data_IF_206517208381
#
_entry.id   IF_206517208381
#
_cell.length_a   1.000
_cell.length_b   1.000
_cell.length_c   1.000
_cell.angle_alpha   90.00
_cell.angle_beta   90.00
_cell.angle_gamma   90.00
#
_symmetry.space_group_name_H-M   'P 1'
#
loop_
_entity.id
_entity.type
_entity.pdbx_description
1 polymer ?
#
# COMPACT_ATOMS: atom_id res chain seq x y z
N UNK A 1 28.84 -9.20 -12.84
CA UNK A 1 27.95 -8.17 -13.48
C UNK A 1 26.67 -9.55 -14.38
N UNK A 2 26.71 -10.48 -15.11
CA UNK A 2 25.78 -11.46 -14.94
C UNK A 2 24.66 -11.71 -13.50
N UNK A 3 25.26 -11.75 -12.27
CA UNK A 3 24.89 -12.27 -11.13
C UNK A 3 23.89 -10.94 -10.49
N UNK A 4 24.56 -9.92 -10.88
CA UNK A 4 23.61 -8.89 -10.46
C UNK A 4 22.97 -8.37 -11.40
N UNK A 5 22.61 -9.22 -12.43
CA UNK A 5 21.66 -8.69 -13.66
C UNK A 5 20.81 -9.47 -13.71
N UNK A 6 20.89 -10.65 -12.90
CA UNK A 6 20.23 -12.14 -12.77
C UNK A 6 18.93 -11.52 -11.42
N UNK A 7 19.69 -10.92 -10.41
CA UNK A 7 18.96 -10.25 -9.40
C UNK A 7 18.36 -9.49 -9.50
N UNK A 8 18.59 -8.28 -10.44
CA UNK A 8 17.56 -7.48 -11.02
C UNK A 8 16.17 -7.94 -11.92
N UNK A 9 16.16 -8.55 -12.89
CA UNK A 9 15.84 -9.64 -13.27
C UNK A 9 14.75 -10.15 -12.60
N UNK A 10 15.59 -11.29 -11.53
CA UNK A 10 14.36 -11.53 -10.54
C UNK A 10 13.74 -10.57 -9.79
N UNK A 11 14.36 -9.18 -9.61
CA UNK A 11 13.57 -8.49 -8.63
C UNK A 11 12.02 -7.27 -9.20
N UNK A 12 12.55 -7.78 -10.44
CA UNK A 12 11.33 -7.41 -11.33
C UNK A 12 10.44 -8.06 -11.68
N UNK A 13 10.96 -9.29 -11.77
CA UNK A 13 9.15 -10.37 -11.83
C UNK A 13 8.88 -10.90 -10.65
N UNK A 14 9.41 -10.40 -9.33
CA UNK A 14 9.34 -10.51 -7.78
C UNK A 14 8.55 -9.22 -7.46
N UNK A 15 8.46 -8.57 -7.85
CA UNK A 15 8.10 -7.19 -7.07
C UNK A 15 6.46 -6.59 -7.68
N UNK A 16 6.50 -7.03 -8.78
CA UNK A 16 5.10 -6.41 -9.32
C UNK A 16 4.20 -6.85 -8.62
N UNK A 17 3.16 -5.72 -8.29
CA UNK A 17 2.05 -6.03 -7.58
C UNK A 17 1.20 -6.62 -8.99
N UNK A 18 0.46 -8.03 -7.64
CA UNK A 18 -0.44 -8.48 -9.10
C UNK A 18 -2.02 -7.89 -8.68
N UNK A 19 -2.26 -7.63 -9.57
CA UNK A 19 -3.99 -7.22 -9.60
C UNK A 19 -4.81 -8.12 -9.00
N UNK A 20 -6.16 -8.07 -8.85
CA UNK A 20 -7.12 -8.76 -8.31
C UNK A 20 -7.22 -9.45 -9.75
N UNK A 21 -7.94 -10.96 -9.26
CA UNK A 21 -8.45 -11.30 -10.11
C UNK A 21 -9.87 -11.00 -10.60
N UNK A 22 -10.33 -10.96 -12.31
CA UNK A 22 -11.51 -10.76 -12.52
C UNK A 22 -12.86 -10.98 -11.91
N UNK A 23 -13.63 -9.94 -11.50
CA UNK A 23 -14.84 -10.44 -10.76
C UNK A 23 -14.84 -10.78 -9.11
N UNK A 24 -13.42 -10.30 -8.54
CA UNK A 24 -13.27 -10.48 -6.94
C UNK A 24 -14.27 -9.74 -6.20
N UNK A 25 -14.96 -9.77 -6.00
CA UNK A 25 -16.52 -8.73 -5.50
C UNK A 25 -16.66 -9.09 -3.24
N UNK A 26 -16.69 -8.10 -2.93
CA UNK A 26 -17.20 -8.36 -1.41
C UNK A 26 -18.72 -7.59 -1.46
N UNK A 27 -19.82 -8.51 -1.40
CA UNK A 27 -21.11 -7.89 -0.66
C UNK A 27 -20.85 -7.61 0.25
N UNK A 28 -21.43 -6.11 0.55
CA UNK A 28 -21.43 -5.40 2.15
C UNK A 28 -22.63 -4.87 2.39
N UNK A 29 -22.49 -5.55 3.81
CA UNK A 29 -23.61 -5.05 4.57
C UNK A 29 -23.15 -4.11 5.58
N UNK A 30 -23.84 -2.57 5.94
CA UNK A 30 -23.50 -1.52 6.59
C UNK A 30 -24.53 -1.78 7.55
N UNK A 31 -24.03 -1.69 9.18
CA UNK A 31 -24.57 -0.84 10.11
C UNK A 31 -24.08 -0.10 10.53
N UNK A 32 -25.13 0.81 11.48
CA UNK A 32 -24.35 2.28 12.20
C UNK A 32 -24.22 1.77 13.38
N UNK A 33 -23.06 1.99 13.97
CA UNK A 33 -22.55 1.66 14.97
C UNK A 33 -22.81 2.88 16.14
N UNK A 34 -22.54 2.92 17.20
CA UNK A 34 -23.67 3.62 18.09
C UNK A 34 -22.45 4.30 18.91
N UNK A 35 -21.10 3.83 18.49
CA UNK A 35 -20.11 4.74 19.40
C UNK A 35 -19.01 4.64 18.12
N UNK A 36 -18.36 5.44 18.31
CA UNK A 36 -16.74 5.42 16.94
C UNK A 36 -15.53 4.93 17.99
N UNK A 37 -14.15 5.05 17.40
CA UNK A 37 -13.28 4.77 18.12
C UNK A 37 -12.43 6.09 18.26
N UNK A 38 -11.44 6.46 19.07
CA UNK A 38 -10.80 7.50 19.14
C UNK A 38 -10.41 8.10 18.21
N UNK A 39 -10.09 9.32 17.89
CA UNK A 39 -9.30 9.86 17.08
C UNK A 39 -8.23 11.14 17.36
N UNK A 40 -6.63 10.31 17.14
CA UNK A 40 -6.17 11.29 17.73
C UNK A 40 -5.74 12.68 17.54
N UNK A 41 -5.91 13.04 16.05
CA UNK A 41 -5.76 14.01 15.59
C UNK A 41 -6.81 14.43 14.28
N UNK A 42 -7.97 14.62 15.33
CA UNK A 42 -9.37 14.97 14.08
C UNK A 42 -8.92 16.06 13.04
N UNK A 43 -9.24 15.53 11.85
CA UNK A 43 -9.57 16.74 10.51
C UNK A 43 -9.56 16.22 9.59
N UNK A 44 -10.38 17.27 8.48
CA UNK A 44 -11.24 16.82 7.44
C UNK A 44 -12.72 16.93 7.27
N UNK A 45 -12.84 17.27 8.82
CA UNK A 45 -14.53 17.49 8.99
C UNK A 45 -15.34 16.57 8.79
N UNK A 46 -16.55 16.96 8.76
CA UNK A 46 -17.89 16.12 8.55
C UNK A 46 -18.44 15.78 9.88
N UNK A 47 -19.64 15.49 9.74
CA UNK A 47 -20.28 14.58 10.98
C UNK A 47 -20.17 13.45 11.39
N UNK A 48 -19.93 12.92 12.61
CA UNK A 48 -19.36 11.61 12.71
C UNK A 48 -20.40 10.48 12.18
N UNK A 49 -19.87 9.39 11.81
CA UNK A 49 -20.80 8.41 11.19
C UNK A 49 -19.78 7.32 10.86
N UNK A 50 -20.25 6.29 12.07
CA UNK A 50 -19.34 5.12 12.15
C UNK A 50 -20.25 3.68 11.48
N UNK A 51 -19.87 2.58 11.05
CA UNK A 51 -20.46 1.62 10.40
C UNK A 51 -19.61 0.17 10.93
N UNK A 52 -20.01 -0.79 11.30
CA UNK A 52 -19.51 -2.19 11.24
C UNK A 52 -20.30 -2.54 10.21
N UNK A 53 -19.00 -3.33 9.72
CA UNK A 53 -19.22 -3.52 8.13
C UNK A 53 -19.00 -5.59 7.97
N UNK A 54 -20.12 -5.99 7.80
CA UNK A 54 -20.58 -7.90 7.56
C UNK A 54 -19.92 -7.79 6.08
N UNK A 55 -19.06 -8.55 5.65
CA UNK A 55 -19.12 -8.81 4.45
C UNK A 55 -18.51 -10.11 4.29
N UNK A 56 -19.23 -10.23 2.35
CA UNK A 56 -19.49 -11.60 2.12
C UNK A 56 -18.32 -11.89 0.46
N UNK A 57 -17.12 -12.29 0.66
CA UNK A 57 -15.91 -12.04 -0.38
C UNK A 57 -16.57 -13.45 -1.42
N UNK A 58 -16.55 -12.96 -2.68
CA UNK A 58 -16.80 -14.22 -3.28
C UNK A 58 -15.75 -15.70 -3.36
N UNK A 59 -14.40 -15.10 -3.39
CA UNK A 59 -13.56 -16.24 -3.40
C UNK A 59 -13.34 -15.89 -1.77
N UNK A 60 -14.31 -17.45 -1.31
CA UNK A 60 -13.75 -17.46 0.32
C UNK A 60 -12.40 -18.28 0.32
N UNK A 61 -12.05 -19.17 -0.89
CA UNK A 61 -10.54 -19.73 -0.73
C UNK A 61 -9.49 -18.65 -0.14
N UNK A 62 -9.51 -17.16 -1.17
CA UNK A 62 -8.58 -16.46 -0.97
C UNK A 62 -8.51 -15.43 0.17
N UNK A 63 -9.95 -15.41 1.02
CA UNK A 63 -10.12 -15.09 2.13
C UNK A 63 -9.39 -15.75 3.12
N UNK A 64 -9.38 -17.39 3.44
CA UNK A 64 -8.90 -18.07 4.06
C UNK A 64 -7.81 -18.21 4.16
N UNK A 65 -6.53 -18.00 2.70
CA UNK A 65 -5.27 -18.30 2.62
C UNK A 65 -4.81 -16.57 2.33
N UNK A 66 -5.77 -15.33 2.90
CA UNK A 66 -5.23 -14.13 3.16
C UNK A 66 -4.07 -13.66 4.56
N UNK A 67 -3.15 -12.98 4.03
CA UNK A 67 -1.55 -12.94 4.95
C UNK A 67 -2.91 -11.38 6.06
N UNK A 68 -3.07 -10.60 5.25
CA UNK A 68 -3.52 -9.92 5.80
C UNK A 68 -5.52 -9.65 5.14
N UNK A 69 -6.61 -9.51 6.43
CA UNK A 69 -8.24 -9.79 6.12
C UNK A 69 -8.77 -8.50 7.05
N UNK A 70 -8.30 -7.44 6.98
CA UNK A 70 -8.58 -6.38 7.86
C UNK A 70 -9.68 -5.28 7.59
N UNK A 71 -10.39 -4.55 8.25
CA UNK A 71 -10.89 -3.29 8.02
C UNK A 71 -9.81 -2.48 8.10
N UNK A 72 -9.33 -1.37 6.95
CA UNK A 72 -9.00 -0.34 7.48
C UNK A 72 -9.66 0.80 7.09
N UNK A 73 -8.86 1.98 7.81
CA UNK A 73 -9.27 3.22 7.63
C UNK A 73 -8.19 4.66 7.86
N UNK A 74 -7.92 5.38 7.00
CA UNK A 74 -6.78 6.33 6.87
C UNK A 74 -7.61 8.24 6.58
N UNK A 75 -6.08 8.75 6.89
CA UNK A 75 -6.94 9.94 6.53
C UNK A 75 -7.94 10.82 7.25
N UNK A 76 -8.60 10.97 8.00
CA UNK A 76 -9.35 11.34 8.94
C UNK A 76 -8.82 11.89 10.04
N UNK A 77 -7.41 11.87 10.93
CA UNK A 77 -6.87 12.16 11.67
C UNK A 77 -6.30 10.99 12.73
N UNK A 78 -6.23 9.56 12.22
CA UNK A 78 -5.87 8.43 12.51
C UNK A 78 -5.45 7.34 11.46
N UNK A 79 -4.93 6.17 11.80
CA UNK A 79 -4.77 5.02 11.11
C UNK A 79 -5.46 3.85 11.95
N UNK A 80 -6.80 3.31 11.40
CA UNK A 80 -7.26 2.32 11.65
C UNK A 80 -6.96 0.90 11.00
N UNK A 81 -6.95 -0.05 11.57
CA UNK A 81 -6.56 -1.48 11.52
C UNK A 81 -7.78 -2.48 12.39
N UNK A 82 -8.88 -2.46 11.93
CA UNK A 82 -9.83 -2.88 12.38
C UNK A 82 -9.95 -4.77 12.30
N UNK A 83 -9.83 -5.40 12.95
CA UNK A 83 -9.72 -7.31 13.10
C UNK A 83 -10.98 -7.40 12.34
N UNK A 84 -10.98 -8.37 11.26
CA UNK A 84 -12.24 -9.38 10.75
C UNK A 84 -12.50 -10.42 11.59
N UNK A 85 -13.86 -10.66 11.99
CA UNK A 85 -14.28 -11.83 13.19
C UNK A 85 -14.83 -12.35 11.59
N UNK A 86 -14.43 -13.95 11.88
CA UNK A 86 -15.08 -15.05 10.63
C UNK A 86 -16.40 -15.54 11.26
N UNK A 87 -17.16 -15.22 10.67
CA UNK A 87 -19.00 -16.13 10.63
C UNK A 87 -19.04 -16.91 9.79
N UNK A 88 -18.37 -17.34 8.87
CA UNK A 88 -18.59 -18.60 8.26
C UNK A 88 -18.06 -18.44 6.39
N UNK A 89 -17.35 -19.63 5.70
CA UNK A 89 -17.24 -19.39 4.80
C UNK A 89 -17.29 -18.58 3.85
N UNK A 90 -16.13 -17.02 3.96
CA UNK A 90 -16.14 -16.20 2.95
C UNK A 90 -16.80 -15.12 3.95
N UNK A 91 -17.89 -15.34 4.86
CA UNK A 91 -18.41 -14.54 5.13
C UNK A 91 -17.67 -13.80 6.33
N UNK A 92 -17.39 -12.28 6.63
CA UNK A 92 -16.88 -11.84 7.73
C UNK A 92 -17.07 -10.24 8.81
N UNK A 93 -16.94 -10.08 9.44
CA UNK A 93 -17.33 -8.73 10.04
C UNK A 93 -16.31 -8.19 11.04
N UNK A 94 -16.50 -6.64 10.74
CA UNK A 94 -15.60 -5.80 11.61
C UNK A 94 -15.65 -6.05 12.92
N UNK A 95 -14.49 -6.08 14.29
CA UNK A 95 -14.50 -6.18 15.15
C UNK A 95 -14.50 -4.74 15.65
N UNK A 96 -14.10 -3.71 15.16
CA UNK A 96 -14.53 -2.50 15.25
C UNK A 96 -15.23 -1.47 14.13
N UNK A 97 -15.95 -0.27 14.66
CA UNK A 97 -16.26 0.01 13.55
C UNK A 97 -15.63 0.70 12.80
N UNK A 98 -15.94 1.19 11.92
CA UNK A 98 -15.12 2.21 10.36
C UNK A 98 -15.81 3.17 10.42
N UNK A 99 -14.96 4.71 10.27
CA UNK A 99 -15.61 5.87 10.09
C UNK A 99 -16.05 6.06 8.58
N UNK A 100 -16.99 7.04 8.42
CA UNK A 100 -17.61 6.80 7.20
C UNK A 100 -18.34 8.47 6.64
N UNK A 101 -17.13 9.32 7.39
CA UNK A 101 -17.50 10.20 7.13
C UNK A 101 -16.18 11.88 7.49
N UNK A 102 -16.58 12.94 6.60
CA UNK A 102 -15.61 14.07 6.69
C UNK A 102 -14.45 13.24 5.53
N UNK A 103 -13.26 13.45 5.33
CA UNK A 103 -11.90 12.99 4.64
C UNK A 103 -11.73 11.79 5.41
N UNK A 104 -11.93 10.44 5.90
CA UNK A 104 -11.67 9.29 6.01
C UNK A 104 -11.67 8.51 4.54
N UNK A 105 -10.72 7.72 4.65
CA UNK A 105 -10.83 6.42 3.51
C UNK A 105 -11.35 5.34 4.18
N UNK A 106 -11.71 4.56 3.79
CA UNK A 106 -12.04 3.01 4.31
C UNK A 106 -12.59 2.49 3.56
N UNK A 107 -12.06 0.91 3.96
CA UNK A 107 -12.48 -0.42 3.14
C UNK A 107 -11.47 -1.11 4.07
N UNK A 108 -12.11 -3.09 3.10
CA UNK A 108 -11.82 -4.11 3.62
C UNK A 108 -10.56 -4.00 2.49
N UNK A 109 -9.19 -4.20 3.09
CA UNK A 109 -8.34 -4.94 2.72
C UNK A 109 -8.05 -5.88 2.75
N UNK A 110 -8.23 -6.81 1.97
CA UNK A 110 -7.27 -8.16 1.67
C UNK A 110 -6.18 -8.82 0.81
N UNK A 111 -5.02 -9.39 1.58
CA UNK A 111 -3.85 -9.42 1.02
C UNK A 111 -3.50 -10.50 1.31
N UNK A 112 -3.51 -11.41 -0.18
CA UNK A 112 -2.55 -13.09 -0.45
C UNK A 112 -1.18 -12.91 -0.93
N UNK A 113 -0.84 -13.86 0.04
CA UNK A 113 0.46 -14.04 0.30
C UNK A 113 1.22 -13.69 -1.53
N UNK A 114 2.48 -13.22 -1.41
CA UNK A 114 3.29 -12.59 -2.60
C UNK A 114 3.05 -11.40 -3.41
N UNK A 115 1.95 -11.02 -3.37
CA UNK A 115 1.67 -9.94 -4.66
C UNK A 115 0.54 -8.82 -4.61
N UNK A 116 -0.45 -10.15 -3.98
CA UNK A 116 -1.58 -9.30 -4.17
C UNK A 116 -2.42 -8.28 -3.43
N UNK A 117 -2.46 -6.98 -3.03
CA UNK A 117 -3.01 -5.90 -2.41
C UNK A 117 -4.24 -5.64 -2.90
N UNK A 118 -5.19 -6.24 -2.78
CA UNK A 118 -6.55 -5.61 -3.06
C UNK A 118 -7.22 -5.06 -1.66
N UNK A 119 -8.09 -4.13 -2.43
CA UNK A 119 -9.30 -3.35 -1.21
C UNK A 119 -10.78 -3.40 -1.58
N UNK A 120 -11.68 -3.94 -0.81
CA UNK A 120 -13.15 -3.16 -1.49
C UNK A 120 -12.77 -2.14 -0.79
N UNK A 121 -13.55 -0.71 -1.00
CA UNK A 121 -13.32 0.40 -0.78
C UNK A 121 -15.12 0.51 -0.04
N UNK A 122 -15.30 0.89 0.98
CA UNK A 122 -16.51 1.47 1.89
C UNK A 122 -16.97 2.83 1.77
N UNK A 123 -15.68 3.87 2.07
CA UNK A 123 -16.48 5.09 2.13
C UNK A 123 -14.68 5.91 1.73
N UNK A 124 -15.13 6.53 0.75
CA UNK A 124 -14.31 8.02 0.49
C UNK A 124 -14.94 9.27 -0.04
N UNK A 125 -14.05 10.68 0.56
CA UNK A 125 -14.68 11.89 -0.18
C UNK A 125 -14.58 11.25 -1.38
N UNK A 126 -15.42 12.83 -2.14
CA UNK A 126 -15.03 13.38 -3.30
C UNK A 126 -13.84 13.94 -3.41
N UNK A 127 -12.93 13.44 -4.36
CA UNK A 127 -11.78 14.65 -5.02
C UNK A 127 -11.50 15.21 -5.98
N UNK A 128 -12.23 16.04 -5.91
CA UNK A 128 -12.11 16.95 -7.55
C UNK A 128 -10.40 16.86 -8.15
N UNK A 129 -9.34 17.30 -7.34
CA UNK A 129 -8.26 17.64 -8.01
C UNK A 129 -7.60 16.18 -8.82
N UNK A 130 -8.27 14.85 -8.03
CA UNK A 130 -7.82 13.46 -8.58
C UNK A 130 -8.55 13.18 -9.29
N UNK A 131 -9.98 13.89 -9.71
CA UNK A 131 -10.94 13.15 -10.77
C UNK A 131 -11.66 11.95 -10.03
N UNK A 132 -11.67 11.74 -8.54
CA UNK A 132 -12.09 10.60 -8.21
C UNK A 132 -13.04 11.06 -7.12
N UNK A 133 -14.20 10.06 -8.05
CA UNK A 133 -15.45 10.65 -7.15
C UNK A 133 -15.65 9.86 -5.93
N UNK A 134 -16.95 10.23 -5.48
CA UNK A 134 -17.14 10.24 -4.16
C UNK A 134 -17.69 8.50 -3.56
N UNK A 135 -17.23 7.85 -2.73
CA UNK A 135 -17.36 6.50 -2.71
C UNK A 135 -18.61 6.25 -1.21
N UNK A 136 -19.76 6.19 -1.88
CA UNK A 136 -20.47 6.81 -0.05
C UNK A 136 -20.93 5.39 0.60
N UNK A 137 -20.74 6.00 2.14
CA UNK A 137 -21.16 4.47 2.93
C UNK A 137 -22.35 3.57 2.63
N UNK A 138 -22.38 2.55 1.46
CA UNK A 138 -23.91 2.43 1.32
C UNK A 138 -23.75 0.46 1.33
N UNK A 139 -24.61 0.06 1.88
CA UNK A 139 -24.41 -1.48 1.77
C UNK A 139 -24.81 -1.73 0.05
N UNK A 140 -24.11 -3.16 -0.29
CA UNK A 140 -24.15 -3.20 -1.60
C UNK A 140 -22.95 -4.10 -2.17
N UNK A 141 -22.91 -4.10 -3.47
CA UNK A 141 -21.62 -5.07 -3.90
C UNK A 141 -20.50 -4.25 -4.55
N UNK A 142 -19.03 -4.30 -3.63
CA UNK A 142 -17.99 -3.98 -4.10
C UNK A 142 -17.05 -4.41 -4.89
N UNK A 143 -16.25 -4.01 -6.25
CA UNK A 143 -15.67 -5.37 -6.71
C UNK A 143 -14.31 -4.38 -6.25
N UNK A 144 -13.24 -5.74 -5.50
CA UNK A 144 -12.30 -5.42 -5.62
C UNK A 144 -11.13 -4.61 -6.32
N UNK A 145 -10.45 -3.57 -5.71
CA UNK A 145 -9.84 -3.16 -6.42
C UNK A 145 -8.51 -3.21 -6.01
N UNK A 146 -7.12 -2.63 -7.26
CA UNK A 146 -5.97 -2.33 -6.30
C UNK A 146 -5.71 -1.62 -5.54
N UNK A 147 -5.05 -1.97 -4.03
CA UNK A 147 -4.77 -0.87 -3.44
C UNK A 147 -4.76 0.05 -3.59
N UNK A 148 -3.65 -0.26 -4.11
CA UNK A 148 -2.48 0.75 -4.53
C UNK A 148 -3.11 2.13 -5.36
N UNK A 149 -4.00 1.38 -6.06
CA UNK A 149 -4.95 2.51 -6.79
C UNK A 149 -6.02 3.29 -6.07
N UNK A 150 -6.34 2.74 -5.43
CA UNK A 150 -7.04 3.30 -3.72
C UNK A 150 -6.24 4.35 -2.97
N UNK A 151 -5.13 4.08 -2.83
CA UNK A 151 -4.35 4.82 -1.82
C UNK A 151 -3.58 6.20 -2.92
N UNK A 152 -3.33 5.94 -4.15
CA UNK A 152 -2.57 6.61 -4.73
C UNK A 152 -3.44 7.14 -5.61
N UNK A 153 -5.01 7.56 -5.25
CA UNK A 153 -6.26 8.22 -6.09
C UNK A 153 -5.82 9.88 -6.68
N UNK A 154 -4.66 9.91 -5.39
CA UNK A 154 -4.29 11.63 -5.87
C UNK A 154 -2.99 11.58 -6.63
N UNK A 155 -2.41 10.58 -7.45
CA UNK A 155 -1.15 10.31 -7.94
C UNK A 155 -1.84 10.80 -9.43
N UNK A 156 -0.71 11.50 -9.92
CA UNK A 156 -0.72 12.29 -10.96
C UNK A 156 -0.05 11.48 -12.29
N UNK A 157 -0.56 10.81 -13.26
CA UNK A 157 -0.18 9.52 -13.92
C UNK A 157 0.42 10.81 -15.34
N UNK A 158 -0.26 11.52 -15.63
CA UNK A 158 0.26 12.53 -16.90
C UNK A 158 1.34 13.21 -16.83
N UNK A 159 2.50 12.93 -15.77
CA UNK A 159 4.46 13.21 -15.93
C UNK A 159 4.77 12.83 -17.09
N UNK A 160 5.37 13.86 -18.04
CA UNK A 160 6.03 13.74 -19.50
C UNK A 160 7.19 12.42 -18.83
N UNK A 161 7.15 11.40 -19.92
CA UNK A 161 8.15 10.39 -19.31
C UNK A 161 9.35 11.23 -19.75
N UNK A 162 9.92 11.73 -20.42
CA UNK A 162 11.61 12.56 -20.37
C UNK A 162 11.49 13.45 -18.97
N UNK A 163 10.74 13.86 -18.32
CA UNK A 163 11.04 14.16 -17.00
C UNK A 163 11.40 12.86 -15.79
N UNK A 164 10.49 11.76 -16.25
CA UNK A 164 10.93 10.58 -15.54
C UNK A 164 12.13 10.45 -15.39
N UNK A 165 12.31 10.01 -16.60
CA UNK A 165 13.59 9.48 -17.18
C UNK A 165 14.84 10.44 -16.71
N UNK A 166 14.63 11.78 -16.87
CA UNK A 166 15.74 12.55 -16.78
C UNK A 166 16.18 12.63 -15.31
N UNK A 167 15.54 12.46 -14.78
CA UNK A 167 15.36 12.77 -13.14
C UNK A 167 15.93 11.29 -12.50
N UNK A 168 15.22 10.49 -13.06
CA UNK A 168 15.91 8.91 -12.64
C UNK A 168 17.66 8.60 -13.41
N UNK A 169 17.46 9.29 -14.31
CA UNK A 169 19.19 9.19 -14.80
C UNK A 169 19.70 9.86 -14.14
N UNK A 170 19.50 11.00 -13.92
CA UNK A 170 19.95 11.77 -12.85
C UNK A 170 20.52 11.60 -11.50
N UNK A 171 19.72 10.84 -10.97
CA UNK A 171 19.81 9.81 -9.47
C UNK A 171 20.14 9.46 -9.73
N UNK A 172 20.49 7.90 -10.78
CA UNK A 172 21.10 7.18 -11.29
C UNK A 172 22.58 7.37 -11.34
N UNK A 173 23.23 8.54 -11.82
CA UNK A 173 24.33 8.55 -11.99
C UNK A 173 24.87 8.88 -10.85
N UNK A 174 24.08 10.03 -9.80
CA UNK A 174 24.25 10.09 -8.26
C UNK A 174 25.16 9.09 -7.81
N UNK A 175 24.16 8.04 -7.51
CA UNK A 175 24.38 7.18 -7.02
C UNK A 175 25.63 6.05 -7.69
N UNK A 176 25.68 5.78 -8.87
CA UNK A 176 26.78 5.59 -9.60
C UNK A 176 28.27 6.34 -9.36
N UNK A 177 28.40 7.12 -9.19
CA UNK A 177 29.19 8.30 -8.56
C UNK A 177 29.50 7.66 -7.75
N UNK A 178 28.66 7.87 -6.51
CA UNK A 178 28.83 7.96 -5.09
C UNK A 178 29.33 6.50 -4.76
N UNK A 179 29.52 5.46 -5.48
CA UNK A 179 29.70 3.74 -5.66
C UNK A 179 30.85 4.00 -6.60
N UNK A 180 31.32 4.81 -7.33
CA UNK A 180 32.19 4.86 -7.83
C UNK A 180 33.63 5.35 -6.87
N UNK A 181 32.87 6.60 -6.12
CA UNK A 181 34.05 7.06 -4.64
C UNK A 181 34.40 6.55 -3.92
N UNK A 182 33.14 5.16 -3.35
CA UNK A 182 33.42 4.70 -2.26
C UNK A 182 34.59 3.45 -2.68
N UNK A 183 34.57 3.12 -3.57
CA UNK A 183 35.78 1.93 -4.22
C UNK A 183 36.74 2.60 -4.21
N UNK A 184 37.05 3.47 -5.21
CA UNK A 184 37.84 4.34 -4.87
C UNK A 184 38.75 4.77 -3.37
N UNK A 185 38.03 4.67 -2.79
CA UNK A 185 38.57 5.48 -1.25
C UNK A 185 38.86 4.29 -0.57
N UNK A 186 37.87 3.38 -0.81
CA UNK A 186 38.62 1.93 -0.14
C UNK A 186 39.82 1.30 -0.73
N UNK A 187 39.58 1.46 -2.18
CA UNK A 187 41.10 0.73 -2.82
C UNK A 187 42.27 1.85 -2.54
N UNK A 188 42.23 3.05 -2.14
CA UNK A 188 43.53 3.98 -1.53
C UNK A 188 43.17 3.24 -0.98
N UNK A 189 42.63 3.24 0.71
CA UNK A 189 43.21 3.35 2.04
C UNK A 189 44.04 1.57 1.58
N UNK A 190 43.44 0.99 1.42
CA UNK A 190 44.03 -0.59 1.40
C UNK A 190 45.34 -0.78 0.64
N UNK A 191 45.73 0.44 -0.31
CA UNK A 191 47.11 0.41 -1.12
C UNK A 191 47.94 1.38 -0.05
N UNK A 192 47.19 2.14 0.53
CA UNK A 192 48.03 3.14 1.83
C UNK A 192 49.15 1.95 2.96
N UNK A 193 47.59 1.40 3.55
CA UNK A 193 48.66 0.41 4.30
C UNK A 193 49.38 -0.51 4.11
N UNK A 194 49.49 -1.34 2.57
CA UNK A 194 50.46 -2.20 2.18
C UNK A 194 51.16 -1.43 1.82
N UNK A 195 52.05 -0.36 1.77
CA UNK A 195 52.57 0.61 1.71
C UNK A 195 53.47 0.89 2.58
N UNK A 196 52.90 1.24 3.93
CA UNK A 196 53.32 1.08 5.07
C UNK A 196 53.66 0.16 5.82
N UNK A 197 53.25 -1.20 5.63
CA UNK A 197 53.52 -2.59 6.26
C UNK A 197 54.87 -2.95 5.80
N UNK A 198 55.25 -2.33 4.43
CA UNK A 198 56.27 -2.38 3.77
C UNK A 198 57.46 -2.02 4.60
N UNK A 199 57.04 -0.92 4.35
CA UNK A 199 58.04 0.28 5.61
C UNK A 199 58.75 -0.37 6.65
N UNK A 200 57.57 -0.69 7.48
CA UNK A 200 58.51 -0.88 8.73
C UNK A 200 59.40 -2.31 8.92
N UNK A 201 58.67 -3.44 7.98
CA UNK A 201 59.74 -4.50 7.82
C UNK A 201 60.98 -4.15 7.09
N UNK A 202 61.19 -3.49 6.40
CA UNK A 202 62.80 -3.10 6.34
C UNK A 202 63.55 -2.98 7.23
#
# INVERSE_FOLDING_TARGET
>A
LVGALGVVALMAAVAAPLAPPPGLTADVRLTEAAAGQEISNPHGGGTPRWVDATVTISRPDLADDAVWLTGFAWQGGDFYSAPLEKLGPGVYRTAEPLPAFGQWKAGIRLHVANRMMALAPIYAPADPAANAKVITAESGKRDFVSEISFLQRERKTDTPLVLWTVAYVAVGLIFAGMWAAFAWLYAAAAAGDAARRRQTAS
#
